data_IF_873429106241
#
_entry.id   IF_873429106241
#
_cell.length_a   1.000
_cell.length_b   1.000
_cell.length_c   1.000
_cell.angle_alpha   90.00
_cell.angle_beta   90.00
_cell.angle_gamma   90.00
#
_symmetry.space_group_name_H-M   'P 1'
#
loop_
_entity.id
_entity.type
_entity.pdbx_description
1 polymer ?
#
# COMPACT_ATOMS: atom_id res chain seq x y z
N UNK A 1 14.56 8.56 -0.04
CA UNK A 1 13.79 8.51 0.65
C UNK A 1 12.05 8.14 -0.05
N UNK A 2 11.81 7.04 0.44
CA UNK A 2 10.54 6.48 -0.36
C UNK A 2 9.35 6.45 0.43
N UNK A 3 9.27 6.66 1.74
CA UNK A 3 8.03 6.71 2.94
C UNK A 3 8.54 7.28 3.74
N UNK A 4 7.45 8.12 4.45
CA UNK A 4 7.91 8.89 5.71
C UNK A 4 6.73 8.97 6.58
N UNK A 5 6.66 8.24 7.53
CA UNK A 5 5.38 8.68 8.83
C UNK A 5 6.05 9.03 9.43
N UNK A 6 5.38 9.32 10.78
CA UNK A 6 5.35 9.82 12.50
C UNK A 6 4.38 8.73 13.21
N UNK A 7 5.04 7.68 13.96
CA UNK A 7 4.12 6.99 15.04
C UNK A 7 2.80 7.56 16.10
N UNK A 8 1.85 7.34 15.16
CA UNK A 8 1.17 7.67 16.69
C UNK A 8 1.02 8.25 17.89
N UNK A 9 1.46 6.96 18.43
CA UNK A 9 2.16 6.82 19.89
C UNK A 9 3.23 7.13 20.29
N UNK A 10 4.36 6.52 19.83
CA UNK A 10 5.76 7.13 20.04
C UNK A 10 6.23 8.52 19.93
N UNK A 11 5.66 9.21 18.91
CA UNK A 11 5.55 10.34 17.93
C UNK A 11 7.78 10.14 17.17
N UNK A 12 7.65 8.83 17.20
CA UNK A 12 9.11 8.77 16.35
C UNK A 12 8.90 8.93 14.92
N UNK A 13 9.76 8.93 14.23
CA UNK A 13 9.64 9.51 12.89
C UNK A 13 10.44 8.15 12.22
N UNK A 14 9.53 7.17 10.80
CA UNK A 14 10.28 6.36 10.66
C UNK A 14 10.06 6.79 8.92
N UNK A 15 11.19 6.23 8.71
CA UNK A 15 11.80 6.67 7.09
C UNK A 15 12.06 5.87 6.39
N UNK A 16 11.77 5.23 5.29
CA UNK A 16 12.41 3.87 4.36
C UNK A 16 12.90 4.82 2.77
N UNK A 17 13.72 3.98 3.08
CA UNK A 17 15.17 4.39 2.22
C UNK A 17 15.26 3.22 0.64
N UNK A 18 15.33 3.42 -0.09
CA UNK A 18 15.62 2.56 -1.46
C UNK A 18 16.16 1.22 -0.99
N UNK A 19 17.85 1.75 -0.83
CA UNK A 19 18.80 0.76 -0.45
C UNK A 19 19.66 0.73 1.07
N UNK A 20 18.70 2.14 1.48
CA UNK A 20 19.14 2.69 3.25
C UNK A 20 18.53 1.89 4.54
N UNK A 21 17.54 1.05 4.02
CA UNK A 21 17.26 0.05 4.93
C UNK A 21 15.44 1.21 5.84
N UNK A 22 15.82 1.17 6.69
CA UNK A 22 14.33 1.79 7.76
C UNK A 22 15.19 3.02 8.80
N UNK A 23 14.99 3.74 9.02
CA UNK A 23 15.79 4.62 10.00
C UNK A 23 14.29 5.25 11.04
N UNK A 24 14.70 5.43 12.15
CA UNK A 24 13.86 5.46 13.00
C UNK A 24 14.87 7.08 13.93
N UNK A 25 13.77 7.80 13.89
CA UNK A 25 13.85 9.10 14.55
C UNK A 25 13.18 9.60 15.92
N UNK A 26 14.11 9.55 16.94
CA UNK A 26 13.49 9.67 18.24
C UNK A 26 14.10 11.54 18.66
N UNK A 27 12.60 12.19 18.45
CA UNK A 27 13.27 13.65 18.57
C UNK A 27 13.72 13.81 19.79
N UNK A 28 12.85 13.21 21.07
CA UNK A 28 13.53 13.83 22.44
C UNK A 28 14.95 12.91 22.89
N UNK A 29 15.06 12.07 22.31
CA UNK A 29 16.67 11.57 22.60
C UNK A 29 17.71 12.51 22.14
N UNK A 30 19.14 12.21 23.20
CA UNK A 30 20.18 12.60 23.39
C UNK A 30 20.83 12.86 21.67
N UNK A 31 21.21 13.85 21.28
CA UNK A 31 21.68 14.05 19.77
C UNK A 31 22.50 12.61 19.08
N UNK A 32 23.41 12.35 19.57
CA UNK A 32 24.06 11.44 19.48
C UNK A 32 23.35 9.56 19.25
N UNK A 33 22.21 10.05 20.06
CA UNK A 33 20.91 8.42 19.78
C UNK A 33 19.90 8.77 19.29
N UNK A 34 19.58 10.11 18.82
CA UNK A 34 18.28 10.44 17.93
C UNK A 34 18.04 9.45 16.36
N UNK A 35 18.81 9.05 16.04
CA UNK A 35 18.59 8.24 15.35
C UNK A 35 19.33 6.84 15.12
N UNK A 36 18.35 5.98 14.76
CA UNK A 36 18.87 4.63 14.18
C UNK A 36 18.36 4.36 13.18
N UNK A 37 19.31 3.33 12.39
CA UNK A 37 19.26 2.77 11.54
C UNK A 37 19.13 0.97 11.24
N UNK A 38 18.02 0.67 10.39
CA UNK A 38 18.11 -1.01 10.75
C UNK A 38 18.41 -1.31 9.17
N UNK A 39 19.27 -2.08 8.68
CA UNK A 39 19.83 -3.08 7.63
C UNK A 39 19.30 -3.88 7.79
N UNK A 40 18.65 -4.92 6.63
CA UNK A 40 18.16 -6.18 6.66
C UNK A 40 19.41 -7.31 7.25
N UNK A 41 20.61 -7.09 7.12
CA UNK A 41 21.63 -7.91 7.69
C UNK A 41 21.56 -7.72 9.04
N UNK A 42 21.70 -6.72 9.71
CA UNK A 42 22.09 -6.56 10.93
C UNK A 42 20.53 -6.14 12.07
N UNK A 43 19.08 -6.10 11.51
CA UNK A 43 18.25 -6.48 11.63
C UNK A 43 17.10 -7.73 11.25
N UNK A 44 16.82 -8.55 11.46
CA UNK A 44 16.75 -9.78 10.91
C UNK A 44 15.23 -10.26 10.77
N UNK A 45 14.40 -8.84 11.54
CA UNK A 45 12.92 -8.75 11.42
C UNK A 45 12.60 -7.89 9.83
N UNK A 46 13.55 -7.01 9.50
CA UNK A 46 13.47 -6.59 8.46
C UNK A 46 13.61 -7.04 6.91
N UNK A 47 12.80 -7.91 6.03
CA UNK A 47 13.05 -9.08 4.99
C UNK A 47 13.66 -8.48 3.83
N UNK A 48 14.02 -6.82 3.44
CA UNK A 48 15.43 -6.30 2.82
C UNK A 48 15.44 -5.09 3.10
N UNK A 49 16.22 -4.50 2.84
CA UNK A 49 17.05 -3.30 3.19
C UNK A 49 16.52 -1.77 1.68
N UNK A 50 15.79 -2.51 0.67
CA UNK A 50 15.19 -1.74 -0.23
C UNK A 50 13.39 -1.61 0.16
N UNK A 51 13.56 -0.75 1.11
CA UNK A 51 11.72 -0.26 1.58
C UNK A 51 11.12 0.71 0.55
N UNK A 52 10.11 0.47 0.31
CA UNK A 52 9.09 1.42 -0.81
C UNK A 52 7.67 2.21 0.64
N UNK A 53 7.35 1.28 1.02
CA UNK A 53 6.07 1.62 2.20
C UNK A 53 6.67 1.51 3.31
N UNK A 54 5.99 2.48 4.43
CA UNK A 54 5.81 2.15 5.94
C UNK A 54 4.60 2.13 6.30
N UNK A 55 4.01 1.83 6.78
CA UNK A 55 1.98 2.10 7.90
C UNK A 55 1.96 1.35 9.02
N UNK A 56 1.60 2.21 9.46
CA UNK A 56 1.02 2.08 11.19
C UNK A 56 -0.41 1.52 11.22
N UNK A 57 -0.96 0.25 11.50
CA UNK A 57 -2.01 -0.30 11.69
C UNK A 57 -2.64 -0.15 12.55
N UNK A 58 -3.83 -0.14 12.64
CA UNK A 58 -4.72 0.24 13.86
C UNK A 58 -4.71 -0.17 15.14
N UNK A 59 -4.00 -1.44 15.68
CA UNK A 59 -3.37 -1.49 17.12
C UNK A 59 -2.10 -0.85 16.96
N UNK A 60 -1.30 -0.56 15.90
CA UNK A 60 -0.12 0.28 16.39
C UNK A 60 1.37 -0.32 15.84
N UNK A 61 1.02 -1.15 15.03
CA UNK A 61 2.10 -2.11 14.69
C UNK A 61 2.31 -0.94 13.15
N UNK A 62 3.79 -1.80 13.01
CA UNK A 62 4.52 -1.40 11.72
C UNK A 62 4.77 -2.09 11.08
N UNK A 63 3.87 -1.86 10.10
CA UNK A 63 4.83 -2.76 8.57
C UNK A 63 5.31 -2.11 7.55
N UNK A 64 6.29 -2.93 6.68
CA UNK A 64 7.29 -2.52 5.80
C UNK A 64 6.95 -3.21 4.40
N UNK A 65 6.74 -2.87 3.58
CA UNK A 65 7.05 -3.05 2.25
C UNK A 65 8.03 -3.28 1.45
N UNK A 66 8.62 -4.16 1.23
CA UNK A 66 10.31 -4.01 1.02
C UNK A 66 10.63 -5.19 -0.08
N UNK A 67 11.91 -5.04 -0.82
CA UNK A 67 11.47 -5.80 -2.37
C UNK A 67 11.83 -7.26 -2.48
N UNK A 68 11.32 -7.74 -0.88
CA UNK A 68 11.69 -8.54 -0.52
C UNK A 68 10.60 -9.19 0.50
N UNK A 69 9.69 -9.18 0.19
CA UNK A 69 8.16 -8.92 1.01
C UNK A 69 8.21 -8.16 2.07
N UNK A 70 7.11 -8.28 2.85
CA UNK A 70 6.43 -7.91 3.99
C UNK A 70 7.71 -7.89 5.37
N UNK A 71 7.43 -6.87 5.60
CA UNK A 71 8.07 -7.25 7.41
C UNK A 71 7.16 -6.42 8.44
N UNK A 72 6.97 -7.03 9.62
CA UNK A 72 6.03 -6.67 10.69
C UNK A 72 6.70 -6.27 12.07
N UNK A 73 6.45 -4.82 12.43
CA UNK A 73 6.90 -5.02 13.99
C UNK A 73 5.78 -4.44 15.27
N UNK A 74 5.45 -5.29 15.87
CA UNK A 74 4.53 -4.91 17.11
C UNK A 74 4.74 -3.56 17.91
N UNK A 75 3.78 -2.70 18.13
CA UNK A 75 4.32 -1.43 19.41
C UNK A 75 5.25 -2.14 20.49
N UNK A 76 5.44 -3.00 20.88
CA UNK A 76 5.99 -3.48 21.88
C UNK A 76 7.62 -3.67 21.33
N UNK A 77 7.85 -3.69 20.34
CA UNK A 77 8.99 -4.27 18.80
C UNK A 77 9.33 -5.06 18.58
N UNK A 78 8.87 -6.19 18.76
CA UNK A 78 8.63 -7.35 18.75
C UNK A 78 8.09 -7.30 16.78
N UNK A 79 9.44 -8.36 16.28
CA UNK A 79 9.29 -8.80 14.93
C UNK A 79 8.19 -10.01 14.61
N UNK A 80 7.08 -10.05 13.69
CA UNK A 80 6.80 -11.05 13.05
C UNK A 80 6.92 -11.32 11.90
N UNK A 81 7.13 -12.65 11.85
CA UNK A 81 7.96 -13.42 10.41
C UNK A 81 6.64 -13.79 9.49
N UNK A 82 6.82 -12.88 8.72
CA UNK A 82 5.54 -12.87 7.19
C UNK A 82 6.25 -13.39 6.34
N UNK A 83 7.52 -13.63 5.91
CA UNK A 83 8.54 -13.71 5.00
C UNK A 83 8.30 -15.20 4.27
N UNK A 84 7.92 -16.12 5.28
CA UNK A 84 7.34 -18.00 4.90
C UNK A 84 6.39 -17.99 4.74
N UNK A 85 5.32 -16.77 4.50
CA UNK A 85 4.10 -17.37 3.99
C UNK A 85 4.05 -17.65 2.92
N UNK A 86 3.22 -18.83 2.06
CA UNK A 86 2.94 -19.43 1.14
C UNK A 86 2.08 -18.52 0.55
N UNK A 87 2.61 -17.85 -0.93
CA UNK A 87 2.18 -17.29 -1.74
C UNK A 87 2.13 -18.05 -3.34
N UNK A 88 1.05 -18.86 -3.23
CA UNK A 88 1.02 -19.56 -4.95
C UNK A 88 2.27 -20.54 -4.66
N UNK A 89 3.01 -20.37 -5.89
CA UNK A 89 4.35 -21.39 -5.48
C UNK A 89 5.48 -21.08 -5.15
N UNK A 90 5.63 -19.28 -4.37
CA UNK A 90 6.76 -19.26 -3.98
C UNK A 90 6.48 -18.25 -2.45
N UNK A 91 7.27 -17.99 -2.08
CA UNK A 91 7.35 -17.35 -0.49
C UNK A 91 6.96 -16.21 -0.44
N UNK A 92 6.66 -15.27 0.38
CA UNK A 92 6.36 -13.64 0.75
C UNK A 92 7.90 -13.46 0.50
N UNK A 93 8.57 -13.60 0.94
CA UNK A 93 10.35 -13.12 0.76
C UNK A 93 10.84 -12.86 -0.48
N UNK A 94 10.28 -13.92 -1.60
CA UNK A 94 10.42 -13.65 -3.12
C UNK A 94 9.52 -12.69 -3.60
N UNK A 95 9.06 -11.41 -2.74
CA UNK A 95 7.80 -11.16 -3.89
C UNK A 95 8.08 -9.73 -3.38
N UNK A 96 8.31 -8.63 -3.95
CA UNK A 96 8.66 -7.40 -4.20
C UNK A 96 7.37 -6.84 -3.70
N UNK A 97 7.59 -6.04 -2.63
CA UNK A 97 6.30 -5.43 -2.15
C UNK A 97 6.52 -3.86 -2.47
N UNK A 98 5.07 -2.86 -2.94
CA UNK A 98 5.46 -1.80 -2.97
C UNK A 98 4.85 -0.88 -2.06
N UNK A 99 3.24 -1.03 -1.81
CA UNK A 99 2.62 0.08 -1.07
C UNK A 99 1.52 -1.56 -0.06
N UNK A 100 0.90 -0.39 0.96
CA UNK A 100 -0.03 -1.57 2.07
C UNK A 100 -1.05 -0.06 2.70
N UNK A 101 -2.17 -0.76 3.00
CA UNK A 101 -3.32 -0.39 3.69
C UNK A 101 -4.01 -1.23 4.47
N UNK A 102 -4.79 -0.81 5.44
CA UNK A 102 -4.76 -1.69 6.16
C UNK A 102 -6.90 -1.35 6.06
N UNK A 103 -7.66 -3.06 6.11
CA UNK A 103 -9.14 -2.37 5.52
C UNK A 103 -9.98 -2.66 6.83
N UNK A 104 -10.75 -2.35 6.88
CA UNK A 104 -11.95 -2.06 7.67
C UNK A 104 -12.10 -3.14 8.68
N UNK A 105 -11.71 -4.49 8.41
CA UNK A 105 -11.46 -5.95 9.16
C UNK A 105 -10.30 -5.95 9.75
N UNK A 106 -9.51 -5.38 9.45
CA UNK A 106 -8.31 -5.16 10.67
C UNK A 106 -7.26 -6.07 9.27
N UNK A 107 -7.67 -6.09 7.88
CA UNK A 107 -6.45 -6.98 7.12
C UNK A 107 -5.89 -6.30 6.57
N UNK A 108 -4.57 -7.12 6.33
CA UNK A 108 -3.60 -5.99 5.35
C UNK A 108 -3.79 -6.18 4.43
N UNK A 109 -3.96 -5.09 3.37
CA UNK A 109 -3.69 -5.23 2.01
C UNK A 109 -2.74 -4.77 1.49
N UNK A 110 -2.09 -5.73 0.36
CA UNK A 110 -0.33 -5.37 -0.11
C UNK A 110 -0.17 -5.33 -1.27
N UNK A 111 0.38 -4.05 -2.29
CA UNK A 111 0.47 -4.09 -3.62
C UNK A 111 1.61 -4.70 -3.50
N UNK A 112 1.67 -5.14 -4.63
CA UNK A 112 2.99 -5.87 -5.67
C UNK A 112 2.81 -5.78 -7.16
N UNK A 113 4.27 -5.18 -7.85
CA UNK A 113 4.34 -4.98 -8.91
C UNK A 113 5.00 -6.08 -9.84
N UNK A 114 4.46 -7.31 -9.31
CA UNK A 114 4.73 -8.13 -9.99
C UNK A 114 3.82 -9.97 -9.55
N UNK A 115 2.86 -9.39 -8.60
CA UNK A 115 1.94 -10.15 -8.53
C UNK A 115 0.27 -9.99 -7.96
N UNK A 116 0.52 -9.05 -8.15
CA UNK A 116 -0.95 -7.82 -8.16
C UNK A 116 -1.54 -7.80 -6.66
N UNK A 117 -2.32 -7.82 -5.79
CA UNK A 117 -2.59 -7.61 -4.58
C UNK A 117 -2.71 -9.06 -3.87
N UNK A 118 -2.08 -8.92 -2.41
CA UNK A 118 -2.44 -10.16 -1.33
C UNK A 118 -2.98 -9.16 -0.41
N UNK A 119 -3.91 -10.09 0.43
CA UNK A 119 -5.17 -9.76 1.70
C UNK A 119 -4.50 -10.83 2.63
N UNK A 120 -3.87 -10.12 4.05
CA UNK A 120 -2.95 -11.06 4.72
C UNK A 120 -3.97 -10.94 6.11
N UNK A 121 -4.78 -11.50 6.49
CA UNK A 121 -6.00 -12.03 7.86
C UNK A 121 -4.90 -12.46 8.74
N UNK A 122 -4.79 -12.02 9.60
CA UNK A 122 -4.43 -12.48 10.98
C UNK A 122 -5.78 -13.24 11.71
N UNK A 123 -6.26 -14.33 12.42
CA UNK A 123 -6.94 -14.95 12.80
C UNK A 123 -6.21 -14.74 14.29
N UNK A 124 -7.54 -15.42 15.75
CA UNK A 124 -7.58 -15.08 16.81
C UNK A 124 -6.27 -15.77 17.34
N UNK A 125 -5.67 -16.41 16.95
CA UNK A 125 -4.40 -17.00 17.50
C UNK A 125 -3.12 -16.49 17.11
N UNK A 126 -2.99 -15.10 16.14
CA UNK A 126 -1.72 -14.39 15.83
C UNK A 126 -1.47 -15.27 14.65
N UNK A 127 -2.01 -16.03 13.58
CA UNK A 127 -1.94 -16.49 12.52
C UNK A 127 -1.72 -16.34 11.47
N UNK A 128 -1.19 -15.86 10.35
CA UNK A 128 -1.53 -15.10 9.26
C UNK A 128 -1.34 -16.08 8.26
N UNK A 129 -2.71 -15.78 7.41
CA UNK A 129 -3.12 -16.42 6.14
C UNK A 129 -2.62 -15.31 4.85
N UNK A 130 -2.57 -15.64 3.40
CA UNK A 130 -2.75 -15.25 2.25
C UNK A 130 -3.18 -15.59 1.00
N UNK A 131 -3.94 -13.98 0.85
CA UNK A 131 -5.23 -14.50 -0.51
C UNK A 131 -4.31 -13.58 -1.49
N UNK A 132 -4.57 -13.69 -2.53
CA UNK A 132 -4.16 -12.95 -3.80
C UNK A 132 -5.13 -13.06 -4.77
N UNK A 133 -5.17 -11.98 -5.09
CA UNK A 133 -5.43 -10.71 -6.40
C UNK A 133 -5.12 -10.81 -7.65
N UNK A 134 -4.94 -11.01 -8.60
CA UNK A 134 -4.15 -11.45 -9.67
C UNK A 134 -4.56 -11.52 -11.13
N UNK A 135 -4.46 -10.94 -12.19
CA UNK A 135 -4.75 -11.64 -13.80
C UNK A 135 -4.33 -12.99 -13.56
N UNK A 136 -3.81 -13.66 -13.45
CA UNK A 136 -3.49 -15.13 -13.43
C UNK A 136 -4.15 -15.95 -12.51
N UNK A 137 -5.34 -15.28 -11.35
CA UNK A 137 -6.31 -16.03 -10.94
C UNK A 137 -7.88 -15.07 -11.65
N UNK A 138 -7.73 -14.63 -12.15
CA UNK A 138 -8.99 -13.60 -12.77
C UNK A 138 -9.50 -12.81 -11.71
N UNK A 139 -9.20 -12.37 -10.41
CA UNK A 139 -9.60 -11.96 -9.10
C UNK A 139 -9.35 -10.40 -9.34
N UNK A 140 -7.79 -9.95 -10.35
CA UNK A 140 -7.60 -8.46 -10.72
C UNK A 140 -7.13 -8.50 -11.98
N UNK A 141 -7.63 -7.30 -12.71
CA UNK A 141 -7.06 -7.38 -14.17
C UNK A 141 -5.75 -7.42 -14.44
N UNK A 142 -4.89 -7.68 -13.47
CA UNK A 142 -3.20 -6.98 -13.52
C UNK A 142 -2.71 -7.65 -12.24
N UNK A 143 -1.07 -7.71 -13.13
CA UNK A 143 -0.18 -7.91 -12.28
C UNK A 143 0.82 -7.21 -11.33
N UNK A 144 0.60 -6.55 -11.69
CA UNK A 144 1.41 -4.68 -11.57
C UNK A 144 0.04 -4.26 -10.90
N UNK A 145 0.19 -4.07 -9.94
CA UNK A 145 -0.26 -3.08 -8.54
C UNK A 145 0.50 -2.07 -7.69
N UNK A 146 0.29 -0.96 -8.09
CA UNK A 146 1.46 0.31 -7.57
C UNK A 146 0.89 1.19 -6.66
N UNK A 147 -0.37 1.20 -6.19
CA UNK A 147 -1.02 1.82 -5.31
C UNK A 147 -2.04 1.22 -4.63
N UNK A 148 -2.52 1.03 -3.39
CA UNK A 148 -3.63 0.85 -2.88
C UNK A 148 -4.30 1.86 -1.61
N UNK A 149 -4.85 2.06 -1.43
CA UNK A 149 -6.10 2.85 -1.03
C UNK A 149 -7.19 2.55 0.30
N UNK A 150 -7.50 2.46 1.11
CA UNK A 150 -8.81 2.44 2.18
C UNK A 150 -9.25 3.60 2.34
N UNK A 151 -10.85 3.63 1.72
CA UNK A 151 -11.32 5.13 2.05
C UNK A 151 -12.28 5.23 2.92
N UNK A 152 -12.53 6.50 3.58
CA UNK A 152 -13.45 6.56 4.84
C UNK A 152 -14.42 5.47 4.80
N UNK A 153 -14.95 5.50 3.77
CA UNK A 153 -16.12 4.26 3.68
C UNK A 153 -15.96 2.78 4.06
N UNK A 154 -14.37 2.46 4.04
CA UNK A 154 -13.77 1.10 4.12
C UNK A 154 -13.66 0.45 2.43
N UNK A 155 -14.19 0.70 1.87
CA UNK A 155 -13.75 0.40 0.43
C UNK A 155 -11.64 0.56 -0.11
N UNK A 156 -11.68 -0.71 -0.42
CA UNK A 156 -10.51 -0.72 -0.81
C UNK A 156 -10.58 -0.77 -2.14
N UNK A 157 -9.17 0.61 -2.89
CA UNK A 157 -9.10 0.65 -4.05
C UNK A 157 -7.56 0.47 -4.45
N UNK A 158 -7.42 -0.04 -5.38
CA UNK A 158 -6.35 -0.69 -6.17
C UNK A 158 -5.88 0.16 -7.33
N UNK A 159 -4.87 1.15 -7.88
CA UNK A 159 -4.02 1.38 -8.44
C UNK A 159 -3.00 0.53 -9.35
N UNK A 160 -3.21 0.34 -11.14
CA UNK A 160 -2.85 -0.87 -11.41
C UNK A 160 -1.72 0.34 -12.32
N UNK A 161 -0.49 -0.71 -12.81
CA UNK A 161 0.37 0.46 -14.17
C UNK A 161 0.19 -0.40 -15.08
N UNK A 162 -0.77 -0.12 -15.48
CA UNK A 162 -1.89 -0.25 -17.27
C UNK A 162 -2.88 -0.59 -17.63
N UNK A 163 -3.87 -1.11 -16.44
CA UNK A 163 -5.30 -1.63 -16.24
C UNK A 163 -6.06 -0.59 -15.52
N UNK A 164 -5.21 0.16 -14.87
CA UNK A 164 -6.22 1.66 -14.24
C UNK A 164 -6.69 1.42 -12.95
N UNK A 165 -7.83 2.45 -12.32
CA UNK A 165 -8.71 2.10 -11.00
C UNK A 165 -9.31 0.95 -11.05
N UNK A 166 -9.29 -0.04 -9.71
CA UNK A 166 -10.14 -1.28 -9.04
C UNK A 166 -10.48 -0.72 -7.95
N UNK A 167 -11.75 -1.45 -7.76
CA UNK A 167 -12.51 -1.13 -6.69
C UNK A 167 -12.88 -2.99 -6.13
N UNK A 168 -12.35 -3.20 -4.71
CA UNK A 168 -12.41 -4.27 -4.33
C UNK A 168 -14.16 -5.01 -4.02
N UNK A 169 -14.44 -5.79 -4.64
CA UNK A 169 -15.96 -6.81 -4.17
C UNK A 169 -15.98 -7.41 -3.60
N UNK A 170 -16.56 -7.10 -2.22
CA UNK A 170 -16.41 -8.43 -1.45
C UNK A 170 -17.66 -9.47 -1.48
N UNK A 171 -18.81 -9.22 -2.18
CA UNK A 171 -19.44 -10.13 -2.49
C UNK A 171 -18.53 -11.11 -3.64
N UNK A 172 -18.45 -10.84 -4.97
CA UNK A 172 -17.27 -11.75 -5.19
C UNK A 172 -16.30 -12.66 -5.05
N UNK A 173 -15.10 -11.38 -4.02
CA UNK A 173 -14.08 -11.77 -3.55
C UNK A 173 -13.08 -11.13 -4.59
N UNK A 174 -13.70 -10.24 -5.17
CA UNK A 174 -12.62 -10.10 -6.96
C UNK A 174 -12.20 -8.03 -6.61
N UNK A 175 -11.33 -8.00 -7.57
CA UNK A 175 -11.51 -6.24 -8.17
C UNK A 175 -12.21 -5.95 -9.12
N UNK A 176 -12.95 -5.35 -9.59
CA UNK A 176 -14.13 -4.76 -10.49
C UNK A 176 -12.83 -3.56 -11.09
N UNK A 177 -13.09 -3.92 -12.32
CA UNK A 177 -12.21 -2.59 -13.18
C UNK A 177 -13.28 -1.73 -13.16
N UNK A 178 -13.25 -0.44 -12.17
CA UNK A 178 -13.61 0.62 -12.62
C UNK A 178 -13.62 1.73 -13.46
N UNK A 179 -12.18 1.94 -13.95
CA UNK A 179 -11.43 2.93 -14.72
C UNK A 179 -12.20 2.64 -16.10
N UNK A 180 -12.19 1.88 -16.72
CA UNK A 180 -13.08 1.37 -18.01
C UNK A 180 -14.70 2.05 -17.72
N UNK A 181 -15.11 1.66 -16.78
CA UNK A 181 -16.43 1.69 -16.70
C UNK A 181 -16.77 3.68 -16.37
N UNK A 182 -15.87 4.20 -15.58
CA UNK A 182 -16.23 5.94 -15.51
C UNK A 182 -15.30 6.29 -16.80
N UNK A 183 -14.73 5.43 -17.64
CA UNK A 183 -14.12 6.40 -18.80
C UNK A 183 -13.09 7.52 -18.45
N UNK A 184 -11.90 6.86 -17.87
CA UNK A 184 -10.94 7.73 -16.90
C UNK A 184 -10.03 8.02 -17.83
N UNK A 185 -9.54 9.21 -17.66
CA UNK A 185 -8.24 9.13 -18.86
C UNK A 185 -7.04 8.57 -18.35
N UNK A 186 -5.84 7.64 -18.84
CA UNK A 186 -4.78 7.16 -19.08
C UNK A 186 -5.24 5.94 -18.48
N UNK A 187 -4.43 4.65 -18.07
CA UNK A 187 -4.03 3.30 -17.68
C UNK A 187 -3.30 3.10 -16.49
N UNK A 188 -2.28 3.87 -16.35
CA UNK A 188 -1.71 3.90 -14.87
C UNK A 188 -1.98 4.68 -13.94
N UNK A 189 -2.24 4.17 -12.55
CA UNK A 189 -2.54 4.78 -11.25
C UNK A 189 -1.63 4.33 -10.67
N UNK A 190 -1.02 5.45 -10.36
CA UNK A 190 0.13 5.27 -8.98
C UNK A 190 0.01 5.43 -7.57
N UNK A 191 -1.65 6.43 -7.83
CA UNK A 191 -1.16 7.22 -6.23
C UNK A 191 -2.63 7.24 -5.98
N UNK A 192 -3.37 7.18 -5.02
CA UNK A 192 -4.77 7.05 -4.52
C UNK A 192 -4.78 8.26 -2.98
N UNK A 193 -5.60 8.89 -3.21
CA UNK A 193 -6.03 9.64 -1.77
C UNK A 193 -7.66 10.23 -1.81
N UNK A 194 -7.98 10.45 -0.81
CA UNK A 194 -9.46 11.32 -0.91
C UNK A 194 -9.01 12.72 -0.13
N UNK A 195 -10.03 13.24 -0.55
CA UNK A 195 -10.07 14.78 -0.26
C UNK A 195 -11.00 14.74 1.30
N UNK A 196 -11.70 15.91 1.72
CA UNK A 196 -12.55 15.81 2.91
C UNK A 196 -13.39 16.06 2.67
N UNK A 197 -14.09 16.27 1.44
CA UNK A 197 -15.05 15.65 0.72
C UNK A 197 -15.59 14.42 0.46
N UNK A 198 -14.52 13.31 0.23
CA UNK A 198 -14.33 11.89 0.13
C UNK A 198 -14.04 12.12 -1.49
N UNK A 199 -13.82 13.05 -2.11
CA UNK A 199 -13.69 12.56 -3.78
C UNK A 199 -11.81 11.95 -3.77
N UNK A 200 -11.94 11.09 -4.53
CA UNK A 200 -10.63 10.76 -5.08
C UNK A 200 -9.64 11.39 -5.86
N UNK A 201 -8.47 11.43 -5.48
CA UNK A 201 -7.43 12.21 -6.08
C UNK A 201 -6.48 11.39 -6.88
N UNK A 202 -6.09 10.73 -7.99
CA UNK A 202 -5.47 9.66 -8.42
C UNK A 202 -4.27 10.33 -9.47
N UNK A 203 -3.08 10.03 -8.78
CA UNK A 203 -1.93 10.33 -10.06
C UNK A 203 -1.85 9.15 -10.69
N UNK A 204 -2.25 9.46 -12.17
CA UNK A 204 -2.12 8.68 -13.38
C UNK A 204 -1.18 9.27 -14.13
N UNK A 205 -0.92 8.23 -15.39
CA UNK A 205 0.07 8.63 -16.49
C UNK A 205 -0.54 9.57 -17.34
N UNK A 206 -1.87 10.26 -17.21
CA UNK A 206 -2.46 11.19 -18.16
C UNK A 206 -2.60 12.70 -17.42
N UNK A 207 -2.10 12.79 -15.99
CA UNK A 207 -2.21 14.07 -15.26
C UNK A 207 -3.06 13.04 -13.70
N UNK A 208 -3.53 14.43 -13.03
CA UNK A 208 -3.96 14.54 -11.72
C UNK A 208 -5.33 14.60 -12.11
N UNK A 209 -6.02 13.15 -11.64
CA UNK A 209 -7.56 12.90 -12.16
C UNK A 209 -7.99 13.84 -10.12
N UNK A 210 -9.37 14.29 -10.21
CA UNK A 210 -10.14 14.92 -9.32
C UNK A 210 -11.44 14.11 -9.50
N UNK A 211 -11.46 12.40 -8.76
CA UNK A 211 -12.72 11.87 -8.94
C UNK A 211 -13.79 11.80 -7.70
N UNK A 212 -15.42 12.18 -8.08
CA UNK A 212 -16.35 12.56 -7.40
C UNK A 212 -17.24 11.51 -7.92
N UNK A 213 -17.53 10.50 -6.61
CA UNK A 213 -18.29 9.60 -6.75
C UNK A 213 -19.86 9.72 -6.22
N UNK A 214 -20.48 9.38 -7.08
CA UNK A 214 -22.44 8.85 -6.80
C UNK A 214 -21.75 8.05 -5.53
N UNK A 215 -23.14 8.36 -4.74
CA UNK A 215 -23.31 6.71 -3.00
C UNK A 215 -23.33 5.63 -3.45
N UNK A 216 -24.15 5.02 -4.76
CA UNK A 216 -24.37 3.74 -5.23
C UNK A 216 -22.32 2.98 -6.31
N UNK A 217 -22.41 4.14 -6.49
CA UNK A 217 -20.77 3.71 -7.50
C UNK A 217 -21.35 3.59 -8.76
N UNK A 218 -22.58 4.03 -9.12
CA UNK A 218 -22.86 3.71 -10.06
C UNK A 218 -22.71 4.78 -11.47
N UNK A 219 -21.96 5.88 -10.70
CA UNK A 219 -21.58 6.86 -12.32
C UNK A 219 -20.44 7.55 -11.05
N UNK A 220 -19.42 8.03 -12.12
CA UNK A 220 -18.48 9.25 -11.13
C UNK A 220 -18.58 10.48 -12.54
N UNK A 221 -17.98 11.62 -11.51
CA UNK A 221 -17.40 12.90 -12.86
C UNK A 221 -16.14 13.31 -12.20
N UNK A 222 -15.52 13.56 -13.37
CA UNK A 222 -13.99 13.67 -12.76
C UNK A 222 -13.87 14.68 -13.49
N UNK A 223 -12.88 15.80 -13.02
CA UNK A 223 -11.69 16.61 -13.41
C UNK A 223 -10.38 16.26 -13.48
N UNK A 224 -9.50 16.48 -15.09
CA UNK A 224 -8.30 15.90 -15.10
C UNK A 224 -7.82 17.28 -14.95
N UNK A 225 -6.38 17.93 -14.25
CA UNK A 225 -5.48 18.74 -14.47
C UNK A 225 -3.98 18.50 -15.02
N UNK A 226 -3.51 18.48 -15.77
CA UNK A 226 -2.30 18.66 -16.40
C UNK A 226 -1.72 19.69 -16.15
N UNK A 227 -0.47 19.57 -17.08
CA UNK A 227 0.55 20.75 -16.97
C UNK A 227 -0.08 22.09 -17.98
N UNK A 228 -1.17 22.39 -18.38
CA UNK A 228 -2.11 23.59 -18.49
C UNK A 228 -2.21 23.64 -17.40
N UNK A 229 -3.18 23.50 -16.43
CA UNK A 229 -3.19 23.52 -14.85
C UNK A 229 -2.23 23.94 -14.29
N UNK A 230 -0.71 23.57 -14.50
CA UNK A 230 0.15 24.06 -13.54
C UNK A 230 1.62 22.97 -12.98
N UNK A 231 0.66 21.70 -13.55
CA UNK A 231 1.57 20.48 -12.95
C UNK A 231 2.73 20.91 -13.74
N UNK A 232 3.93 20.42 -12.84
CA UNK A 232 5.20 20.10 -13.26
C UNK A 232 5.32 19.24 -14.74
N UNK A 233 4.85 18.10 -14.88
CA UNK A 233 4.22 17.02 -15.86
C UNK A 233 3.35 16.32 -15.80
N UNK A 234 2.79 15.44 -16.47
CA UNK A 234 1.52 14.56 -16.76
C UNK A 234 1.80 13.46 -16.10
#
# INVERSE_FOLDING_TARGET
VMSMMQHSVTGHIWIAAYDGGVYEVDKKAPVAQRVRNYYAQDAPWLAGSCVFHIYEDSKHNLWFATRNGVSMRTMDGEAVRLDTLQVGNSQMRNVPTMYMTEGNDGDMWVASNTHGVFRLHCDEKGSYTVSCYSATNGKLNSVYADCLYTDAKGRIWVGTGGSGLNLYDEATDTFLPVHAKWNLPGDAVVSIRSDKEGDLWLGTNAGLIKLALSDNLESATFRLYTTVDGLQDN
#
